data_IF_466633631107
#
_entry.id   IF_466633631107
#
_cell.length_a   1.000
_cell.length_b   1.000
_cell.length_c   1.000
_cell.angle_alpha   90.00
_cell.angle_beta   90.00
_cell.angle_gamma   90.00
#
_symmetry.space_group_name_H-M   'P 1'
#
loop_
_entity.id
_entity.type
_entity.pdbx_description
1 polymer ?
#
# COMPACT_ATOMS: atom_id res chain seq x y z
N UNK A 1 23.81 15.76 4.98
CA UNK A 1 22.36 14.85 4.52
C UNK A 1 21.81 14.20 5.96
N UNK A 2 20.50 14.90 5.67
CA UNK A 2 19.38 13.83 7.04
C UNK A 2 19.17 12.40 6.71
N UNK A 3 20.00 11.92 7.88
CA UNK A 3 19.89 10.61 8.10
C UNK A 3 17.94 10.17 8.53
N UNK A 4 17.20 11.00 8.47
CA UNK A 4 15.94 10.85 8.68
C UNK A 4 15.21 10.34 7.38
N UNK A 5 15.39 10.29 5.99
CA UNK A 5 15.40 9.86 4.70
C UNK A 5 15.55 8.66 4.38
N UNK A 6 16.80 8.07 5.01
CA UNK A 6 17.83 7.28 4.47
C UNK A 6 17.01 6.01 4.03
N UNK A 7 16.11 5.58 4.16
CA UNK A 7 15.40 4.58 3.95
C UNK A 7 14.05 4.54 2.61
N UNK A 8 13.71 6.22 2.61
CA UNK A 8 13.38 6.64 1.21
C UNK A 8 14.52 6.58 0.28
N UNK A 9 15.79 7.18 0.35
CA UNK A 9 16.65 7.01 -0.53
C UNK A 9 17.14 5.68 -0.86
N UNK A 10 17.20 4.48 -0.10
CA UNK A 10 17.57 3.50 -0.34
C UNK A 10 16.43 2.62 -1.04
N UNK A 11 14.99 2.86 -0.76
CA UNK A 11 13.63 2.38 -1.47
C UNK A 11 13.78 3.26 -3.19
N UNK A 12 13.91 4.14 -3.11
CA UNK A 12 13.90 4.69 -4.52
C UNK A 12 15.10 4.36 -5.25
N UNK A 13 16.68 3.93 -4.41
CA UNK A 13 17.63 3.42 -5.19
C UNK A 13 17.46 1.57 -5.79
N UNK A 14 16.15 0.81 -4.62
CA UNK A 14 15.90 -0.01 -5.10
C UNK A 14 15.06 -0.63 -6.23
N UNK A 15 14.22 0.27 -6.38
CA UNK A 15 13.40 0.23 -7.38
C UNK A 15 13.65 0.79 -8.88
N UNK A 16 14.71 1.71 -8.74
CA UNK A 16 15.53 2.53 -10.02
C UNK A 16 16.84 2.80 -9.54
N UNK A 17 18.17 2.17 -10.34
CA UNK A 17 18.94 2.85 -9.96
C UNK A 17 19.22 4.39 -10.56
N UNK A 18 19.85 5.22 -9.51
CA UNK A 18 19.86 6.46 -9.45
C UNK A 18 21.02 6.97 -8.80
N UNK A 19 22.23 8.23 -8.94
CA UNK A 19 22.75 8.34 -8.23
C UNK A 19 22.33 8.97 -6.52
N UNK A 20 23.34 8.95 -5.76
CA UNK A 20 22.68 9.19 -4.33
C UNK A 20 22.34 11.05 -4.27
N UNK A 21 22.70 11.50 -5.33
CA UNK A 21 22.52 13.08 -5.29
C UNK A 21 21.34 13.73 -5.80
N UNK A 22 20.84 12.50 -7.06
CA UNK A 22 19.49 12.64 -7.64
C UNK A 22 18.34 11.72 -6.33
N UNK A 23 18.20 10.79 -6.37
CA UNK A 23 17.73 10.80 -4.66
C UNK A 23 17.52 11.50 -3.92
N UNK A 24 18.40 12.50 -3.80
CA UNK A 24 18.94 13.00 -2.29
C UNK A 24 17.98 14.47 -2.70
N UNK A 25 18.31 14.74 -4.30
CA UNK A 25 16.99 15.70 -4.98
C UNK A 25 15.95 15.26 -4.69
N UNK A 26 15.20 14.21 -5.25
CA UNK A 26 14.15 13.32 -5.32
C UNK A 26 13.23 13.78 -3.54
N UNK A 27 14.18 13.52 -2.91
CA UNK A 27 13.52 13.16 -1.15
C UNK A 27 13.26 14.34 -0.81
N UNK A 28 13.91 15.64 -0.88
CA UNK A 28 13.80 17.31 -0.68
C UNK A 28 12.58 17.67 -0.48
N UNK A 29 11.62 16.88 -1.60
CA UNK A 29 10.11 17.07 -2.00
C UNK A 29 9.22 16.71 -0.80
N UNK A 30 9.90 15.56 -0.17
CA UNK A 30 8.82 14.79 0.61
C UNK A 30 8.72 15.75 2.00
N UNK A 31 7.92 15.42 2.79
CA UNK A 31 7.55 16.18 3.87
C UNK A 31 7.12 14.72 4.66
N UNK A 32 7.31 15.06 6.24
CA UNK A 32 6.85 14.00 7.25
C UNK A 32 5.67 14.25 7.40
N UNK A 33 4.71 12.41 7.61
CA UNK A 33 3.58 12.81 8.31
C UNK A 33 3.04 11.79 8.99
N UNK A 34 2.69 12.05 10.32
CA UNK A 34 2.09 11.07 11.05
C UNK A 34 0.69 10.50 11.36
N UNK A 35 0.23 9.51 11.57
CA UNK A 35 -0.59 8.84 11.82
C UNK A 35 -0.61 7.70 13.24
N UNK A 36 -1.65 8.08 14.05
CA UNK A 36 -1.99 6.99 14.75
C UNK A 36 -3.37 6.31 14.45
N UNK A 37 -2.96 5.17 14.83
CA UNK A 37 -3.97 3.91 15.12
C UNK A 37 -5.39 4.35 14.62
N UNK A 38 -5.97 3.96 13.87
CA UNK A 38 -7.43 3.98 13.68
C UNK A 38 -7.14 5.15 12.79
N UNK A 39 -6.50 6.37 12.53
CA UNK A 39 -6.46 7.23 11.79
C UNK A 39 -7.13 6.98 10.27
N UNK A 40 -7.55 8.01 10.09
CA UNK A 40 -7.43 8.08 8.53
C UNK A 40 -6.77 8.39 7.35
N UNK A 41 -6.06 8.38 6.50
CA UNK A 41 -5.17 8.85 5.86
C UNK A 41 -5.78 9.27 4.33
N UNK A 42 -6.73 8.44 4.17
CA UNK A 42 -7.77 8.77 2.87
C UNK A 42 -9.29 8.44 3.37
N UNK A 43 -10.21 9.29 3.20
CA UNK A 43 -11.85 9.13 2.80
C UNK A 43 -12.18 8.73 2.03
N UNK A 44 -13.26 7.75 1.64
CA UNK A 44 -14.26 7.72 0.36
C UNK A 44 -14.54 9.21 0.13
N UNK A 45 -14.83 9.45 -0.95
CA UNK A 45 -15.83 10.51 -1.78
C UNK A 45 -14.35 12.08 -1.29
N UNK A 46 -13.45 11.86 -1.06
CA UNK A 46 -12.25 12.67 -0.87
C UNK A 46 -11.48 12.31 -2.24
N UNK A 47 -10.72 13.77 -2.88
CA UNK A 47 -9.67 12.88 -3.88
C UNK A 47 -8.41 12.78 -2.89
N UNK A 48 -7.70 12.01 -3.65
CA UNK A 48 -6.18 11.52 -2.94
C UNK A 48 -4.91 12.92 -3.31
N UNK A 49 -4.57 13.29 -2.52
CA UNK A 49 -3.76 14.65 -2.71
C UNK A 49 -2.54 14.03 -2.57
N UNK A 50 -1.97 13.07 -1.43
CA UNK A 50 -0.83 12.72 -1.23
C UNK A 50 -0.44 11.88 -1.36
N UNK A 51 1.02 11.30 -1.96
CA UNK A 51 1.53 10.02 -2.43
C UNK A 51 3.00 9.52 -0.81
N UNK A 52 2.58 8.91 -0.32
CA UNK A 52 3.23 8.33 0.94
C UNK A 52 4.36 7.35 0.65
N UNK A 53 5.33 7.39 1.14
CA UNK A 53 6.40 6.08 1.67
C UNK A 53 6.20 5.73 2.83
N UNK A 54 5.56 4.60 3.38
CA UNK A 54 5.45 4.07 4.77
C UNK A 54 6.70 3.81 5.09
N UNK A 55 7.70 4.80 6.53
CA UNK A 55 8.87 4.27 6.52
C UNK A 55 8.66 3.32 7.83
N UNK A 56 7.34 3.88 8.55
CA UNK A 56 7.03 2.60 9.54
C UNK A 56 5.52 2.80 9.77
N UNK A 57 5.19 1.39 10.09
CA UNK A 57 3.64 0.83 10.02
C UNK A 57 2.98 0.00 9.14
N UNK A 58 1.77 0.53 9.86
CA UNK A 58 0.71 -0.56 8.90
C UNK A 58 -0.69 -0.03 8.77
N UNK A 59 -0.94 -0.08 7.52
CA UNK A 59 -2.39 0.45 7.05
C UNK A 59 -2.95 -0.49 6.06
N UNK A 60 -4.47 -0.42 5.91
CA UNK A 60 -5.35 -0.86 4.92
C UNK A 60 -6.56 0.08 4.24
N UNK A 61 -6.47 -0.45 2.68
CA UNK A 61 -7.37 0.03 2.00
C UNK A 61 -8.40 -0.80 2.53
N UNK A 62 -9.76 -0.01 2.48
CA UNK A 62 -11.61 -0.88 1.89
C UNK A 62 -12.12 -0.01 1.67
N UNK A 63 -13.12 -0.50 0.87
CA UNK A 63 -14.17 -0.37 0.47
C UNK A 63 -15.71 -1.39 1.20
N UNK A 64 -17.10 -0.36 0.44
CA UNK A 64 -17.99 -1.34 1.11
C UNK A 64 -18.68 -2.17 0.39
N UNK A 65 -19.24 -3.38 0.40
CA UNK A 65 -19.65 -3.80 -0.75
C UNK A 65 -21.07 -3.68 -1.21
N UNK A 66 -22.21 -3.95 -1.34
CA UNK A 66 -23.47 -3.71 -1.73
C UNK A 66 -24.11 -3.97 -0.95
N UNK A 67 -23.97 -4.94 0.36
CA UNK A 67 -24.53 -4.79 1.28
C UNK A 67 -24.00 -4.06 2.41
N UNK A 68 -23.16 -3.37 2.69
CA UNK A 68 -22.70 -2.57 3.48
C UNK A 68 -21.56 -3.40 4.47
N UNK A 69 -21.02 -4.39 3.85
CA UNK A 69 -20.02 -4.79 4.57
C UNK A 69 -18.30 -4.43 4.05
N UNK A 70 -17.84 -4.07 5.34
CA UNK A 70 -16.00 -3.64 4.92
C UNK A 70 -15.35 -4.53 4.01
N UNK A 71 -15.00 -4.59 2.90
CA UNK A 71 -14.09 -5.37 1.89
C UNK A 71 -12.37 -4.19 2.31
N UNK A 72 -11.62 -5.38 2.74
CA UNK A 72 -10.35 -5.09 2.20
C UNK A 72 -9.27 -5.31 0.93
N UNK A 73 -9.00 -3.76 0.41
CA UNK A 73 -8.80 -4.14 -0.83
C UNK A 73 -7.34 -4.08 -0.56
N UNK A 74 -6.74 -3.43 -0.25
CA UNK A 74 -5.02 -3.70 0.03
C UNK A 74 -4.61 -3.54 1.85
N UNK A 75 -3.37 -4.08 2.01
CA UNK A 75 -2.31 -3.81 2.98
C UNK A 75 -1.32 -3.15 2.58
N UNK A 76 -0.96 -2.34 3.42
CA UNK A 76 0.70 -1.12 3.05
C UNK A 76 1.41 -1.98 4.70
N UNK A 77 2.42 -1.96 4.23
CA UNK A 77 3.42 -2.15 5.53
C UNK A 77 4.68 -1.74 5.43
N UNK A 78 5.70 -1.32 5.88
CA UNK A 78 7.43 -0.36 5.69
C UNK A 78 7.45 -0.99 4.33
N UNK A 79 8.10 0.12 4.13
CA UNK A 79 8.91 0.40 2.52
C UNK A 79 8.03 0.12 1.75
N UNK A 80 6.90 0.70 1.77
CA UNK A 80 5.97 0.00 0.62
C UNK A 80 5.41 1.94 0.09
N UNK A 81 4.99 1.93 -0.99
CA UNK A 81 4.02 3.17 -1.43
C UNK A 81 2.65 2.52 -1.00
N UNK A 82 2.23 4.51 -0.50
CA UNK A 82 0.64 4.18 -0.05
C UNK A 82 0.04 4.96 -0.63
N UNK A 83 -0.81 4.64 -1.37
CA UNK A 83 -1.48 5.78 -2.62
C UNK A 83 -2.76 4.99 -2.93
N UNK A 84 -4.21 5.94 -3.43
CA UNK A 84 -4.97 5.18 -4.10
C UNK A 84 -4.74 6.33 -5.44
N UNK A 85 -3.96 5.38 -5.97
CA UNK A 85 -3.80 5.84 -7.77
C UNK A 85 -4.69 6.42 -8.82
N UNK A 86 -5.91 5.62 -8.76
CA UNK A 86 -6.69 5.64 -9.45
C UNK A 86 -7.68 7.56 -8.98
N UNK A 87 -7.30 7.52 -7.73
CA UNK A 87 -7.65 8.99 -7.15
C UNK A 87 -7.22 9.96 -7.66
N UNK A 88 -5.85 9.85 -7.50
CA UNK A 88 -4.79 10.67 -7.40
C UNK A 88 -4.13 11.40 -8.93
N UNK A 89 -4.30 10.51 -9.65
CA UNK A 89 -3.51 10.55 -11.36
C UNK A 89 -5.25 10.93 -11.85
N UNK A 90 -6.78 10.64 -11.74
CA UNK A 90 -7.68 11.19 -12.39
C UNK A 90 -8.34 12.21 -11.57
N UNK A 91 -8.30 12.57 -10.76
CA UNK A 91 -8.40 13.79 -9.96
C UNK A 91 -9.71 13.40 -9.47
N UNK A 92 -10.65 12.27 -8.82
CA UNK A 92 -11.62 12.15 -8.82
C UNK A 92 -11.65 11.63 -7.53
N UNK A 93 -13.11 12.02 -6.97
CA UNK A 93 -13.02 11.33 -5.19
C UNK A 93 -12.81 9.59 -5.17
N UNK A 94 -11.97 9.23 -4.57
CA UNK A 94 -11.72 7.87 -4.25
C UNK A 94 -12.91 7.24 -3.79
N UNK A 95 -13.34 6.00 -4.12
CA UNK A 95 -13.56 5.03 -3.88
C UNK A 95 -13.90 4.12 -2.42
N UNK A 96 -12.43 4.21 -1.75
CA UNK A 96 -11.63 3.71 -0.79
C UNK A 96 -11.84 4.58 0.02
N UNK A 97 -11.52 3.85 1.13
CA UNK A 97 -10.68 4.37 2.83
C UNK A 97 -9.38 3.90 2.57
N UNK A 98 -8.24 4.85 3.28
CA UNK A 98 -6.97 4.02 3.62
C UNK A 98 -7.24 4.67 4.89
N UNK A 99 -6.90 3.60 5.99
CA UNK A 99 -6.76 3.49 7.57
C UNK A 99 -5.65 3.12 8.38
N UNK A 100 -5.12 3.83 8.91
CA UNK A 100 -4.16 3.17 9.68
C UNK A 100 -4.39 2.19 10.72
N UNK A 101 -4.10 0.96 11.07
CA UNK A 101 -3.98 -0.12 11.27
C UNK A 101 -2.97 -0.60 12.72
N UNK A 102 -2.19 0.42 12.69
CA UNK A 102 -0.90 0.45 13.41
C UNK A 102 -0.28 2.29 13.59
N UNK A 103 0.40 3.04 14.56
CA UNK A 103 1.31 4.12 14.06
C UNK A 103 1.85 3.50 12.92
N UNK A 104 1.41 5.07 12.03
CA UNK A 104 2.72 4.92 10.68
C UNK A 104 3.26 6.69 11.29
N UNK A 105 4.68 6.05 10.46
CA UNK A 105 5.37 7.46 10.05
C UNK A 105 5.34 7.29 8.60
N UNK A 106 5.67 8.46 7.58
CA UNK A 106 5.52 8.39 6.31
C UNK A 106 6.11 9.40 5.77
N UNK A 107 6.60 9.62 5.25
CA UNK A 107 7.11 10.37 3.58
C UNK A 107 5.98 10.76 2.98
N UNK A 108 5.74 11.99 2.62
CA UNK A 108 4.44 12.00 1.40
C UNK A 108 5.07 13.29 0.73
N UNK A 109 4.23 13.29 -0.75
CA UNK A 109 4.51 14.36 -1.59
C UNK A 109 3.15 14.58 -2.03
N UNK A 110 2.56 16.05 -2.70
CA UNK A 110 1.52 16.35 -2.96
C UNK A 110 1.71 16.08 -4.15
N UNK A 111 0.48 15.97 -4.63
CA UNK A 111 0.55 16.17 -6.22
C UNK A 111 0.87 16.83 -7.22
N UNK A 112 1.01 18.17 -6.69
CA UNK A 112 1.30 19.16 -7.26
C UNK A 112 2.80 19.26 -7.12
N UNK A 113 3.24 19.07 -6.34
CA UNK A 113 4.82 18.88 -6.20
C UNK A 113 5.32 17.82 -7.08
N UNK A 114 4.82 16.55 -6.96
CA UNK A 114 5.17 15.45 -7.67
C UNK A 114 5.17 15.43 -9.06
N UNK A 115 4.17 16.42 -9.78
CA UNK A 115 4.07 16.95 -10.95
C UNK A 115 5.43 17.77 -11.53
N UNK A 116 5.86 18.68 -10.61
CA UNK A 116 6.84 19.44 -10.67
C UNK A 116 8.32 18.54 -10.76
N UNK A 117 8.21 17.14 -10.00
CA UNK A 117 9.22 16.31 -9.86
C UNK A 117 9.05 15.81 -11.24
N UNK A 118 8.44 15.31 -11.67
CA UNK A 118 7.88 14.60 -13.09
C UNK A 118 8.44 15.29 -14.19
N UNK A 119 8.15 16.22 -14.26
CA UNK A 119 8.33 17.23 -15.15
C UNK A 119 9.72 17.55 -15.40
N UNK A 120 10.66 17.86 -14.47
CA UNK A 120 12.03 18.34 -14.10
C UNK A 120 13.11 17.23 -14.14
N UNK A 121 12.61 16.13 -13.42
CA UNK A 121 13.76 15.25 -13.72
C UNK A 121 13.33 13.33 -13.93
N UNK A 122 13.98 13.64 -15.08
CA UNK A 122 13.93 12.21 -15.76
C UNK A 122 13.78 10.92 -14.99
N UNK A 123 14.77 11.05 -14.23
CA UNK A 123 14.99 9.80 -13.53
C UNK A 123 13.83 9.33 -12.22
N UNK A 124 13.32 10.64 -11.51
CA UNK A 124 12.09 10.25 -11.22
C UNK A 124 10.51 9.65 -11.91
N UNK A 125 10.49 10.31 -13.25
CA UNK A 125 9.60 9.65 -14.35
C UNK A 125 9.75 8.42 -14.75
N UNK A 126 11.12 7.66 -14.41
CA UNK A 126 11.53 6.16 -14.50
C UNK A 126 11.70 5.00 -13.31
N UNK A 127 11.71 5.83 -12.32
CA UNK A 127 11.31 5.44 -10.62
C UNK A 127 9.80 5.16 -11.04
N UNK A 128 8.79 6.25 -10.84
CA UNK A 128 7.55 6.15 -10.73
C UNK A 128 6.90 5.61 -11.84
N UNK A 129 7.43 5.49 -12.90
CA UNK A 129 7.09 3.82 -14.41
C UNK A 129 6.99 2.65 -13.46
N UNK A 130 8.00 2.71 -12.78
CA UNK A 130 8.50 1.44 -12.38
C UNK A 130 7.22 0.80 -10.96
N UNK A 131 7.17 1.85 -10.33
CA UNK A 131 6.31 1.96 -9.05
C UNK A 131 5.12 1.66 -10.04
N UNK A 132 4.01 2.10 -10.86
CA UNK A 132 3.22 1.99 -11.68
C UNK A 132 3.00 0.48 -12.54
N UNK A 133 3.84 0.16 -12.79
CA UNK A 133 4.41 -1.49 -13.55
C UNK A 133 3.71 -2.49 -12.41
N UNK A 134 4.85 -2.32 -11.39
CA UNK A 134 4.28 -3.56 -10.46
C UNK A 134 3.63 -3.43 -9.06
N UNK A 135 2.43 -1.78 -9.57
CA UNK A 135 1.64 -1.70 -8.72
C UNK A 135 0.18 -2.60 -9.69
N UNK A 136 0.47 -2.47 -11.05
CA UNK A 136 -0.65 -2.97 -12.12
C UNK A 136 -0.37 -4.44 -11.79
N UNK A 137 1.21 -5.01 -11.69
CA UNK A 137 0.99 -6.54 -11.41
C UNK A 137 0.85 -6.84 -10.61
N UNK A 138 1.03 -6.51 -9.53
CA UNK A 138 0.25 -6.79 -8.20
C UNK A 138 -1.29 -7.28 -8.36
N UNK A 139 -1.86 -6.39 -8.49
CA UNK A 139 -3.19 -6.12 -9.04
C UNK A 139 -3.71 -7.06 -10.23
N UNK A 140 -2.81 -7.59 -10.79
CA UNK A 140 -3.33 -8.70 -12.30
C UNK A 140 -3.16 -9.75 -11.49
N UNK A 141 -1.95 -10.15 -10.38
CA UNK A 141 -1.37 -11.29 -9.84
C UNK A 141 -2.98 -11.84 -8.94
N UNK A 142 -2.98 -10.75 -7.97
CA UNK A 142 -4.39 -10.45 -7.14
C UNK A 142 -6.06 -10.98 -7.58
N UNK A 143 -6.11 -10.48 -8.87
CA UNK A 143 -7.12 -10.74 -9.82
C UNK A 143 -7.37 -12.04 -10.27
N UNK A 144 -6.15 -12.58 -10.75
CA UNK A 144 -6.17 -14.04 -10.99
C UNK A 144 -6.44 -15.05 -9.78
N UNK A 145 -5.75 -14.97 -9.24
CA UNK A 145 -5.16 -15.27 -7.84
C UNK A 145 -7.10 -15.82 -7.24
N UNK A 146 -7.55 -14.59 -7.33
CA UNK A 146 -9.04 -14.70 -6.74
C UNK A 146 -9.92 -15.71 -7.67
N UNK A 147 -9.59 -15.79 -9.16
CA UNK A 147 -10.23 -16.34 -10.11
C UNK A 147 -9.89 -17.93 -10.39
N UNK A 148 -8.37 -17.92 -10.02
CA UNK A 148 -8.15 -19.45 -10.67
C UNK A 148 -7.61 -20.45 -9.30
N UNK A 149 -7.33 -19.55 -7.91
CA UNK A 149 -7.05 -20.26 -6.53
C UNK A 149 -8.31 -20.54 -5.60
N UNK A 150 -7.78 -21.42 -5.20
CA UNK A 150 -8.99 -21.78 -3.59
C UNK A 150 -8.76 -20.77 -2.85
N UNK A 151 -9.03 -21.01 -1.70
CA UNK A 151 -9.23 -19.94 -0.68
C UNK A 151 -8.08 -20.22 0.33
N UNK A 152 -7.56 -21.92 0.42
CA UNK A 152 -6.19 -22.41 1.08
C UNK A 152 -5.63 -21.99 0.81
N UNK A 153 -5.17 -22.19 -0.67
CA UNK A 153 -3.77 -21.45 -1.50
C UNK A 153 -3.74 -19.73 -1.67
N UNK A 154 -4.79 -19.11 -2.16
CA UNK A 154 -4.41 -17.84 -1.52
C UNK A 154 -4.27 -17.24 -0.20
N UNK A 155 -4.94 -18.35 1.06
CA UNK A 155 -4.01 -18.34 1.99
C UNK A 155 -2.53 -17.91 2.58
N UNK A 156 -2.16 -19.69 2.07
CA UNK A 156 -0.50 -19.87 2.13
C UNK A 156 0.08 -19.13 1.14
N UNK A 157 -0.56 -18.40 -0.10
CA UNK A 157 0.53 -17.20 -0.67
C UNK A 157 0.75 -16.20 0.17
N UNK A 158 -0.49 -15.73 0.72
CA UNK A 158 -0.56 -14.47 1.60
C UNK A 158 0.39 -14.62 2.97
N UNK A 159 0.44 -16.19 3.27
CA UNK A 159 1.18 -16.30 4.42
C UNK A 159 2.90 -16.19 4.37
N UNK A 160 2.95 -16.86 2.71
CA UNK A 160 4.75 -16.69 2.35
C UNK A 160 4.68 -15.63 1.90
N UNK A 161 3.79 -14.67 1.15
CA UNK A 161 4.72 -13.07 0.70
C UNK A 161 4.53 -11.95 1.64
N UNK A 162 4.02 -12.52 2.84
CA UNK A 162 3.07 -11.07 3.56
C UNK A 162 3.03 -11.55 4.83
N UNK A 163 3.88 -12.17 5.77
CA UNK A 163 3.43 -12.83 7.04
C UNK A 163 3.20 -11.38 7.99
N UNK A 164 3.62 -10.39 7.84
CA UNK A 164 3.35 -9.52 8.76
C UNK A 164 2.28 -9.00 8.93
N UNK A 165 1.36 -8.92 7.62
CA UNK A 165 -0.51 -9.38 7.64
C UNK A 165 -1.13 -9.76 8.87
N UNK A 166 -0.45 -11.30 8.98
CA UNK A 166 -1.20 -12.10 10.01
C UNK A 166 -0.60 -11.68 11.60
N UNK A 167 0.58 -10.67 11.76
CA UNK A 167 0.81 -10.25 13.34
C UNK A 167 0.17 -8.96 13.25
N UNK A 168 0.01 -8.17 12.19
CA UNK A 168 -1.01 -6.51 12.22
C UNK A 168 -2.14 -6.39 12.13
N UNK A 169 -3.08 -6.88 11.05
CA UNK A 169 -4.09 -7.36 10.91
C UNK A 169 -5.24 -8.01 11.82
N UNK A 170 -6.54 -7.55 12.11
CA UNK A 170 -7.54 -8.25 12.35
C UNK A 170 -8.25 -9.54 11.51
N UNK A 171 -7.77 -10.79 11.86
CA UNK A 171 -8.60 -11.83 11.34
C UNK A 171 -9.74 -11.55 10.47
N UNK A 172 -10.87 -10.40 10.92
CA UNK A 172 -12.01 -10.25 10.16
C UNK A 172 -11.83 -9.28 9.14
N UNK A 173 -10.44 -9.02 8.97
CA UNK A 173 -10.04 -8.15 7.77
C UNK A 173 -8.92 -8.87 6.65
N UNK A 174 -8.11 -9.58 7.15
CA UNK A 174 -7.55 -10.63 6.40
C UNK A 174 -8.67 -11.63 5.56
N UNK A 175 -9.59 -12.21 6.18
CA UNK A 175 -11.04 -12.98 6.00
C UNK A 175 -11.62 -12.15 4.45
N UNK A 176 -11.86 -10.93 4.52
CA UNK A 176 -12.06 -10.11 3.97
C UNK A 176 -11.23 -9.68 2.65
N UNK A 177 -10.30 -9.59 2.96
CA UNK A 177 -8.98 -9.34 1.81
C UNK A 177 -9.12 -10.58 0.95
N UNK A 178 -9.33 -11.68 1.71
CA UNK A 178 -8.64 -13.06 0.74
C UNK A 178 -10.24 -13.38 0.58
N UNK A 179 -11.75 -12.84 0.55
CA UNK A 179 -12.81 -13.21 -0.32
C UNK A 179 -13.51 -14.26 0.53
N UNK A 180 -13.13 -14.14 1.84
CA UNK A 180 -13.97 -15.50 2.51
C UNK A 180 -14.41 -14.72 3.74
N UNK A 181 -15.31 -15.86 4.59
CA UNK A 181 -15.82 -15.52 5.76
C UNK A 181 -14.75 -15.75 6.72
N UNK A 182 -15.04 -15.06 8.20
CA UNK A 182 -13.98 -15.44 9.14
C UNK A 182 -14.15 -16.80 9.76
N UNK A 183 -15.50 -17.65 9.93
CA UNK A 183 -15.63 -19.06 9.60
C UNK A 183 -14.67 -19.76 8.94
N UNK A 184 -14.46 -19.33 7.65
CA UNK A 184 -13.91 -20.32 6.73
C UNK A 184 -12.18 -20.13 6.52
N UNK A 185 -11.94 -18.39 6.94
CA UNK A 185 -10.38 -18.36 7.23
C UNK A 185 -10.07 -19.36 9.45
N UNK A 186 -10.62 -19.05 10.15
CA UNK A 186 -10.32 -19.88 11.36
C UNK A 186 -10.48 -21.42 10.98
N UNK A 187 -11.18 -22.03 9.94
CA UNK A 187 -11.19 -23.18 9.51
C UNK A 187 -9.75 -23.89 8.77
N UNK A 188 -8.97 -23.34 7.80
CA UNK A 188 -8.06 -22.92 7.31
C UNK A 188 -6.89 -23.18 7.89
N UNK A 189 -6.80 -22.36 8.88
CA UNK A 189 -6.13 -21.89 9.54
C UNK A 189 -5.83 -22.71 10.89
N UNK A 190 -6.81 -23.84 11.05
CA UNK A 190 -6.94 -25.22 11.81
C UNK A 190 -6.20 -26.28 11.38
N UNK A 191 -6.99 -26.52 9.90
CA UNK A 191 -6.27 -27.86 9.37
C UNK A 191 -4.45 -27.27 8.52
N UNK A 192 -4.44 -25.91 8.79
CA UNK A 192 -3.05 -25.86 8.61
C UNK A 192 -2.04 -26.57 9.72
N UNK A 193 -2.45 -25.64 10.80
CA UNK A 193 -1.64 -25.86 12.34
C UNK A 193 -1.60 -27.62 12.44
N UNK A 194 -2.56 -28.24 11.51
CA UNK A 194 -2.27 -29.88 11.87
C UNK A 194 -1.68 -30.57 10.89
N UNK A 195 -1.00 -29.25 9.95
CA UNK A 195 -0.13 -30.16 8.65
C UNK A 195 1.94 -29.75 9.42
#
# INVERSE_FOLDING_TARGET
>A
MSTEKQKLIDFIQDVFPMSLANAGEIVAFFEEREFTKNDFILKEGKICNEYHFIEQGFARAYTFDTEGNDVTTAFYSSNQILCELFSFFKRIPSRENIQALADCKTWCISFDQLQVVFHNMPQFREFGRAILVNAYAQLKQRTLSVIRETAEERYVHLLQSSPDIFQQAPLKTIASYLGITDSSLSRIRREFAKK
#
